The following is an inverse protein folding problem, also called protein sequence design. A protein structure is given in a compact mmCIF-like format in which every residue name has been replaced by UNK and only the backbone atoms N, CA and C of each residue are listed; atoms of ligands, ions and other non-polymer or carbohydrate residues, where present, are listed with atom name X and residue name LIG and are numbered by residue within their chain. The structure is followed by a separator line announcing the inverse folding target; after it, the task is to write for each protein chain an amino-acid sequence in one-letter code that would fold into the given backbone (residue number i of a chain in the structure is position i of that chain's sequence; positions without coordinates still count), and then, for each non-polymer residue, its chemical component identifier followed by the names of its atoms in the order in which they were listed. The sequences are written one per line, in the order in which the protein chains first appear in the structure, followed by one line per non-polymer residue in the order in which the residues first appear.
data_IF_708802398482
#
_entry.id   IF_708802398482
#
_cell.length_a   1.000
_cell.length_b   1.000
_cell.length_c   1.000
_cell.angle_alpha   90.00
_cell.angle_beta   90.00
_cell.angle_gamma   90.00
#
_symmetry.space_group_name_H-M   'P 1'
#
loop_
_entity.id
_entity.type
_entity.pdbx_description
1 polymer ?
#
# COMPACT_ATOMS: atom_id res chain seq x y z
N UNK A 1 5.64 22.70 26.38
CA UNK A 1 6.93 22.46 27.49
C UNK A 1 6.64 20.35 27.51
N UNK A 2 7.74 19.44 27.60
CA UNK A 2 7.47 18.00 27.63
C UNK A 2 7.59 18.08 28.89
N UNK A 3 6.90 17.47 29.79
CA UNK A 3 6.53 16.54 30.80
C UNK A 3 6.98 14.99 30.97
N UNK A 4 8.10 14.93 31.02
CA UNK A 4 9.47 13.54 30.59
C UNK A 4 8.80 12.52 31.69
N UNK A 5 8.37 12.95 32.67
CA UNK A 5 8.18 12.31 33.85
C UNK A 5 6.73 11.49 33.74
N UNK A 6 5.54 12.22 33.10
CA UNK A 6 4.67 11.71 32.40
C UNK A 6 4.55 10.90 31.02
N UNK A 7 5.54 11.35 30.13
CA UNK A 7 6.19 10.61 28.88
C UNK A 7 6.44 8.64 29.52
N UNK A 8 6.91 8.97 30.32
CA UNK A 8 8.01 8.02 30.82
C UNK A 8 7.04 6.79 31.34
N UNK A 9 6.01 7.56 32.41
CA UNK A 9 5.28 6.66 33.01
C UNK A 9 4.02 6.29 32.13
N UNK A 10 3.80 6.92 31.15
CA UNK A 10 2.29 6.55 30.47
C UNK A 10 3.76 5.18 29.28
N UNK A 11 4.47 5.45 28.82
CA UNK A 11 5.51 3.82 28.33
C UNK A 11 5.48 3.29 28.80
N UNK A 12 6.12 3.02 30.58
CA UNK A 12 6.05 2.06 31.12
C UNK A 12 4.73 1.39 31.28
N UNK A 13 3.93 2.01 32.10
CA UNK A 13 2.28 1.36 32.18
C UNK A 13 2.29 0.51 30.88
N UNK A 14 2.45 1.43 29.34
CA UNK A 14 1.74 0.66 28.17
C UNK A 14 2.36 -0.89 28.22
N UNK A 15 4.24 -0.54 28.78
CA UNK A 15 4.73 -1.82 28.85
C UNK A 15 4.65 -3.04 29.23
N UNK A 16 4.15 -2.20 30.27
CA UNK A 16 3.34 -3.23 31.68
C UNK A 16 2.42 -4.16 31.41
N UNK A 17 1.49 -3.84 30.55
CA UNK A 17 0.57 -5.02 29.90
C UNK A 17 0.55 -5.97 29.03
N UNK A 18 1.47 -5.20 28.71
CA UNK A 18 2.39 -6.38 27.72
C UNK A 18 3.40 -7.50 28.26
N UNK A 19 4.66 -6.96 29.46
CA UNK A 19 5.67 -7.84 29.42
C UNK A 19 5.80 -7.56 31.14
N UNK A 20 4.74 -7.33 31.91
CA UNK A 20 4.84 -7.14 33.21
C UNK A 20 5.97 -6.40 33.85
N UNK A 21 6.71 -6.69 34.87
CA UNK A 21 7.67 -6.37 35.75
C UNK A 21 9.17 -6.30 34.43
N UNK A 22 9.56 -6.47 33.75
CA UNK A 22 10.04 -6.36 32.27
C UNK A 22 10.00 -5.32 31.75
N UNK A 23 8.97 -4.55 31.79
CA UNK A 23 8.57 -3.23 31.47
C UNK A 23 10.08 -2.55 31.81
N UNK A 24 10.11 -1.95 33.04
CA UNK A 24 10.79 -1.27 33.88
C UNK A 24 12.25 -1.40 33.48
N UNK A 25 12.83 -2.66 33.12
CA UNK A 25 14.12 -3.10 32.76
C UNK A 25 14.29 -2.60 31.31
N UNK A 26 13.03 -2.97 30.61
CA UNK A 26 13.18 -2.58 29.02
C UNK A 26 13.46 -0.79 29.26
N UNK A 27 12.85 -0.14 29.89
CA UNK A 27 12.47 1.52 29.79
C UNK A 27 14.34 1.74 30.42
N UNK A 28 14.79 1.22 31.62
CA UNK A 28 15.93 1.88 32.16
C UNK A 28 17.21 1.49 31.20
N UNK A 29 17.08 0.45 30.41
CA UNK A 29 18.07 0.00 29.83
C UNK A 29 17.95 1.19 28.63
N UNK A 30 16.77 1.39 27.80
CA UNK A 30 16.92 2.65 26.79
C UNK A 30 16.86 4.01 27.48
N UNK A 31 16.75 4.20 28.89
CA UNK A 31 17.15 5.61 29.07
C UNK A 31 18.59 5.82 29.19
N UNK A 32 19.31 4.77 29.25
CA UNK A 32 20.65 4.47 29.19
C UNK A 32 21.39 4.93 27.78
N UNK A 33 20.46 4.59 26.82
CA UNK A 33 20.84 4.60 25.58
C UNK A 33 20.50 6.28 24.80
N UNK A 34 19.30 6.81 25.25
CA UNK A 34 18.96 8.09 24.96
C UNK A 34 17.77 8.44 26.35
N UNK A 35 18.31 9.67 27.02
CA UNK A 35 17.63 10.22 28.17
C UNK A 35 16.60 11.01 27.87
N UNK A 36 15.63 10.97 28.17
CA UNK A 36 14.06 11.99 27.57
C UNK A 36 14.31 13.38 29.07
N UNK A 37 14.17 14.35 29.10
CA UNK A 37 14.18 15.55 29.57
C UNK A 37 12.61 16.26 29.53
N UNK A 38 12.57 17.43 30.57
CA UNK A 38 11.54 17.85 29.97
C UNK A 38 11.95 19.51 29.04
N UNK A 39 13.48 19.63 28.43
CA UNK A 39 13.96 20.23 27.44
C UNK A 39 14.04 19.04 26.00
N UNK A 40 13.47 17.82 26.09
CA UNK A 40 13.15 17.23 25.16
C UNK A 40 12.11 17.36 24.05
N UNK A 41 12.26 17.23 22.65
CA UNK A 41 11.40 17.78 21.59
C UNK A 41 10.63 16.47 20.90
N UNK A 42 10.10 16.56 20.43
CA UNK A 42 8.56 15.18 19.90
C UNK A 42 9.60 14.37 19.30
N UNK A 43 10.62 14.55 18.39
CA UNK A 43 11.31 13.67 17.64
C UNK A 43 12.11 13.37 18.98
N UNK A 44 13.19 13.17 19.61
CA UNK A 44 13.12 13.02 20.58
C UNK A 44 12.40 11.71 21.20
N UNK A 45 11.17 12.03 21.92
CA UNK A 45 10.01 11.06 22.37
C UNK A 45 10.07 10.03 21.43
N UNK A 46 9.95 10.49 19.89
CA UNK A 46 9.88 9.36 19.04
C UNK A 46 10.97 8.46 18.50
N UNK A 47 12.39 8.96 18.87
CA UNK A 47 13.45 8.25 18.85
C UNK A 47 13.92 7.16 20.23
N UNK A 48 13.23 7.91 21.24
CA UNK A 48 13.03 6.63 22.35
C UNK A 48 12.11 5.83 22.08
N UNK A 49 10.56 5.63 21.36
CA UNK A 49 10.04 4.93 21.36
C UNK A 49 10.34 3.82 19.93
N UNK A 50 11.40 4.26 19.36
CA UNK A 50 12.14 3.23 18.08
C UNK A 50 13.08 2.43 18.56
N UNK A 51 13.59 3.12 19.88
CA UNK A 51 14.02 2.22 20.69
C UNK A 51 13.46 1.44 20.94
N UNK A 52 12.34 1.49 22.19
CA UNK A 52 11.52 0.64 22.69
C UNK A 52 11.57 -0.45 21.56
N UNK A 53 10.51 0.29 20.19
CA UNK A 53 10.55 -1.12 19.36
C UNK A 53 11.39 -2.35 19.22
N UNK A 54 12.68 -1.42 18.77
CA UNK A 54 13.74 -2.26 18.44
C UNK A 54 14.34 -3.65 19.40
N UNK A 55 14.35 -2.80 20.49
CA UNK A 55 14.12 -3.80 21.80
C UNK A 55 12.94 -4.93 21.91
N UNK A 56 12.23 -4.52 21.77
CA UNK A 56 10.30 -5.39 22.14
C UNK A 56 10.30 -6.44 21.19
N UNK A 57 10.86 -6.18 19.53
CA UNK A 57 10.96 -6.77 18.38
C UNK A 57 11.62 -7.89 18.62
N UNK A 58 12.73 -8.25 19.44
CA UNK A 58 13.58 -9.47 20.20
C UNK A 58 12.58 -10.88 20.52
N UNK A 59 11.42 -9.52 21.54
CA UNK A 59 10.72 -10.66 22.35
C UNK A 59 9.85 -11.04 22.09
N UNK A 60 8.76 -10.09 21.07
CA UNK A 60 7.23 -10.13 20.72
C UNK A 60 7.45 -10.67 19.48
N UNK A 61 8.52 -10.35 18.57
CA UNK A 61 8.37 -10.08 17.18
C UNK A 61 7.93 -8.84 16.32
N UNK A 62 8.58 -8.43 15.39
CA UNK A 62 8.53 -6.96 14.79
C UNK A 62 6.66 -6.47 14.81
N UNK A 63 5.63 -7.85 14.19
CA UNK A 63 4.86 -7.43 14.08
C UNK A 63 3.71 -6.75 15.29
N UNK A 64 3.87 -7.13 16.60
CA UNK A 64 3.49 -7.03 17.72
C UNK A 64 4.61 -5.68 18.01
N UNK A 65 5.30 -5.82 17.94
CA UNK A 65 6.40 -4.68 18.58
C UNK A 65 5.67 -3.33 18.05
N UNK A 66 5.76 -3.06 16.88
CA UNK A 66 4.63 -1.94 16.19
C UNK A 66 4.00 -1.94 16.33
N UNK A 67 2.95 -2.76 17.12
CA UNK A 67 1.74 -2.45 17.10
C UNK A 67 1.31 -1.56 18.24
N UNK A 68 2.45 -2.52 19.28
CA UNK A 68 2.61 -1.87 20.97
C UNK A 68 3.12 -0.24 21.03
N UNK A 69 4.27 -0.14 19.94
CA UNK A 69 4.73 1.29 19.81
C UNK A 69 3.86 2.09 19.26
N UNK A 70 3.08 1.41 18.28
CA UNK A 70 2.10 2.27 17.99
C UNK A 70 1.01 2.89 18.96
N UNK A 71 0.59 2.13 19.55
CA UNK A 71 -0.29 2.41 21.23
C UNK A 71 0.36 3.53 21.90
N UNK A 72 1.93 3.25 22.27
CA UNK A 72 2.30 4.11 22.76
C UNK A 72 2.73 5.50 22.42
N UNK A 73 2.92 5.37 20.94
CA UNK A 73 3.20 6.79 20.25
C UNK A 73 1.57 7.78 20.37
N UNK A 74 0.86 6.75 20.00
CA UNK A 74 -0.61 7.80 20.29
C UNK A 74 -1.55 7.68 21.57
N UNK A 75 -0.65 7.71 22.82
CA UNK A 75 -0.93 7.68 24.18
C UNK A 75 0.02 8.66 24.99
N UNK A 76 1.06 8.37 24.73
CA UNK A 76 2.40 9.16 25.68
C UNK A 76 3.34 10.31 24.90
N UNK A 77 2.88 10.82 23.58
CA UNK A 77 3.16 11.79 22.92
C UNK A 77 2.79 13.09 23.26
N UNK A 78 1.16 12.61 23.21
CA UNK A 78 0.02 13.82 23.42
C UNK A 78 -0.08 14.44 25.20
N UNK A 79 -0.13 13.20 25.95
CA UNK A 79 0.04 13.83 27.04
C UNK A 79 0.99 14.29 27.47
N UNK A 80 2.01 13.67 27.23
CA UNK A 80 3.70 14.59 27.40
C UNK A 80 3.47 15.95 26.88
N UNK A 81 3.15 16.26 26.00
CA UNK A 81 3.54 17.72 25.19
C UNK A 81 2.14 18.41 25.76
N UNK A 82 1.23 18.34 26.63
CA UNK A 82 0.43 18.75 27.01
C UNK A 82 -0.50 19.20 25.61
N UNK A 83 -0.79 18.46 24.63
CA UNK A 83 -1.29 18.63 23.29
C UNK A 83 -3.05 18.69 24.10
N UNK A 84 -3.48 19.52 24.19
CA UNK A 84 -5.47 20.11 24.22
C UNK A 84 -6.20 18.97 23.53
N UNK A 85 -7.27 18.77 24.19
CA UNK A 85 -8.31 18.44 22.69
C UNK A 85 -7.97 18.74 21.69
N UNK A 86 -8.09 20.76 21.77
CA UNK A 86 -8.18 20.95 20.65
C UNK A 86 -6.91 20.91 19.43
N UNK A 87 -5.68 20.61 20.36
CA UNK A 87 -5.03 20.36 19.31
C UNK A 87 -4.92 18.99 18.92
N UNK A 88 -4.90 17.86 19.31
CA UNK A 88 -5.75 16.43 18.83
C UNK A 88 -6.69 17.18 18.01
N UNK A 89 -7.62 17.37 17.67
CA UNK A 89 -8.91 17.74 16.72
C UNK A 89 -7.96 18.69 15.66
N UNK A 90 -6.97 19.44 16.03
CA UNK A 90 -6.73 20.22 14.72
C UNK A 90 -5.43 19.39 14.34
N UNK A 91 -4.61 18.47 14.81
CA UNK A 91 -3.58 17.21 14.26
C UNK A 91 -4.28 16.38 13.37
N UNK A 92 -5.58 15.73 13.99
CA UNK A 92 -6.66 15.06 12.86
C UNK A 92 -7.42 15.44 11.90
N UNK A 93 -7.60 17.07 12.06
CA UNK A 93 -8.47 17.89 10.95
C UNK A 93 -7.24 17.96 9.63
N UNK A 94 -6.22 18.14 10.27
CA UNK A 94 -4.97 18.46 9.47
C UNK A 94 -4.68 16.53 8.73
N UNK A 95 -4.48 15.90 9.06
CA UNK A 95 -4.42 14.79 9.32
C UNK A 95 -5.78 13.81 7.51
N UNK A 96 -7.00 14.45 8.13
CA UNK A 96 -8.14 14.25 7.26
C UNK A 96 -8.05 15.01 5.45
N UNK A 97 -7.65 16.14 6.08
CA UNK A 97 -6.88 17.32 5.08
C UNK A 97 -6.28 16.82 4.01
N UNK A 98 -5.26 16.18 4.64
CA UNK A 98 -3.37 15.73 3.84
C UNK A 98 -4.15 15.03 2.72
N UNK A 99 -5.17 13.84 3.53
CA UNK A 99 -5.36 13.01 3.00
C UNK A 99 -6.32 12.69 1.66
N UNK A 100 -6.92 13.48 1.83
CA UNK A 100 -8.14 14.03 0.73
C UNK A 100 -7.25 14.93 -0.36
N UNK A 101 -6.42 15.94 -0.05
CA UNK A 101 -5.53 16.39 -1.20
C UNK A 101 -4.49 14.97 -1.72
N UNK A 102 -3.85 14.58 -1.04
CA UNK A 102 -3.15 12.90 -1.66
C UNK A 102 -4.22 12.71 -3.08
N UNK A 103 -5.30 11.94 -2.32
CA UNK A 103 -6.09 11.28 -2.90
C UNK A 103 -6.52 12.31 -4.08
N UNK A 104 -6.94 13.50 -4.24
CA UNK A 104 -7.43 14.33 -5.11
C UNK A 104 -6.30 14.44 -6.35
N UNK A 105 -4.82 14.51 -5.77
CA UNK A 105 -3.46 14.29 -6.88
C UNK A 105 -3.56 13.32 -7.57
N UNK A 106 -3.69 11.82 -6.54
CA UNK A 106 -4.19 10.54 -7.11
C UNK A 106 -4.96 10.66 -8.49
N UNK A 107 -6.16 10.95 -8.25
CA UNK A 107 -6.98 11.18 -9.04
C UNK A 107 -6.83 11.70 -10.18
N UNK A 108 -5.95 12.59 -10.26
CA UNK A 108 -5.96 13.35 -11.54
C UNK A 108 -4.39 12.69 -12.35
N UNK A 109 -3.82 12.14 -11.42
CA UNK A 109 -2.42 11.28 -11.92
C UNK A 109 -2.58 9.83 -11.78
N UNK A 110 -2.44 9.34 -13.10
CA UNK A 110 -2.33 7.75 -12.60
C UNK A 110 -1.33 7.07 -12.43
N UNK A 111 -0.13 7.99 -13.16
CA UNK A 111 1.05 6.92 -13.09
C UNK A 111 1.86 8.57 -12.99
N UNK A 112 2.17 9.35 -11.22
CA UNK A 112 3.26 9.65 -11.26
C UNK A 112 4.74 9.34 -11.06
N UNK A 113 5.22 10.30 -11.91
CA UNK A 113 7.18 10.02 -11.70
C UNK A 113 7.58 10.76 -10.38
N UNK A 114 8.86 10.51 -9.89
CA UNK A 114 10.10 10.93 -9.08
C UNK A 114 9.68 12.25 -8.48
N UNK A 115 9.82 12.93 -9.36
CA UNK A 115 9.79 14.50 -9.86
C UNK A 115 8.50 14.98 -9.29
N UNK A 116 7.55 14.28 -9.99
CA UNK A 116 6.02 14.97 -9.20
C UNK A 116 5.83 14.64 -7.72
N UNK A 117 5.90 13.51 -7.64
CA UNK A 117 6.01 13.13 -5.99
C UNK A 117 6.96 13.83 -5.30
N UNK A 118 7.95 13.85 -5.84
CA UNK A 118 8.82 15.22 -4.69
C UNK A 118 8.52 16.55 -5.02
N UNK A 119 7.60 17.36 -5.75
CA UNK A 119 7.22 18.09 -5.94
C UNK A 119 5.81 18.64 -5.06
N UNK A 120 4.93 17.17 -4.90
CA UNK A 120 3.83 17.58 -4.19
C UNK A 120 3.76 17.32 -2.82
N UNK A 121 5.00 16.85 -2.59
CA UNK A 121 5.35 16.63 -0.98
C UNK A 121 6.36 17.91 -0.63
N UNK A 122 7.02 18.88 -1.87
CA UNK A 122 7.51 20.32 -0.95
C UNK A 122 6.21 20.49 -1.00
N UNK A 123 5.17 20.36 -1.73
CA UNK A 123 3.56 21.37 -1.52
C UNK A 123 2.76 20.87 -0.46
N UNK A 124 2.82 19.96 0.18
CA UNK A 124 2.08 19.05 0.64
C UNK A 124 3.13 19.77 2.57
N UNK A 125 4.31 19.63 2.53
CA UNK A 125 4.80 20.23 3.63
C UNK A 125 5.16 22.07 3.68
N UNK A 126 4.85 22.69 2.62
CA UNK A 126 4.96 24.04 2.82
C UNK A 126 3.50 24.33 3.55
N UNK A 127 2.05 23.67 2.91
CA UNK A 127 0.84 23.93 3.10
C UNK A 127 0.58 23.62 4.61
N UNK A 128 0.82 22.17 5.00
CA UNK A 128 0.23 21.47 5.89
C UNK A 128 1.89 21.54 7.33
N UNK A 129 3.16 21.82 6.89
CA UNK A 129 3.87 21.64 7.76
C UNK A 129 4.52 20.45 7.64
N UNK A 130 5.35 20.23 8.63
CA UNK A 130 5.89 18.60 9.00
C UNK A 130 7.56 18.05 7.85
N UNK A 131 8.09 17.19 8.25
CA UNK A 131 9.14 16.60 8.51
C UNK A 131 9.58 16.02 6.19
N UNK A 132 9.63 16.87 5.60
CA UNK A 132 9.73 16.21 4.38
C UNK A 132 10.08 15.12 3.98
N UNK A 133 10.70 14.53 4.64
CA UNK A 133 11.62 13.03 4.49
C UNK A 133 10.60 12.20 4.99
N UNK A 134 10.05 12.31 5.71
CA UNK A 134 8.65 11.35 6.36
C UNK A 134 7.64 11.79 5.74
N UNK A 135 7.06 12.51 4.61
CA UNK A 135 5.85 13.33 4.37
C UNK A 135 6.29 12.27 2.49
N UNK A 136 6.99 12.20 2.28
CA UNK A 136 7.64 11.77 0.73
C UNK A 136 7.38 10.86 1.01
N UNK A 137 8.25 9.62 2.17
CA UNK A 137 8.07 8.57 1.94
C UNK A 137 6.53 7.82 2.86
N UNK A 138 5.83 8.77 3.11
CA UNK A 138 4.64 8.26 3.13
C UNK A 138 3.70 8.11 1.56
N UNK A 139 3.66 9.47 1.28
CA UNK A 139 3.65 9.48 -0.20
C UNK A 139 4.02 8.35 -1.12
N UNK A 140 4.44 8.25 -0.82
CA UNK A 140 5.51 7.27 -2.09
C UNK A 140 4.60 6.05 -1.69
N UNK A 141 4.72 6.05 -0.53
CA UNK A 141 3.97 4.45 -0.33
C UNK A 141 2.38 4.45 -0.67
N UNK A 142 1.69 5.38 -0.90
CA UNK A 142 0.09 5.74 -1.32
C UNK A 142 -0.03 5.83 -2.37
N UNK A 143 0.98 6.26 -3.17
CA UNK A 143 1.08 6.32 -4.52
C UNK A 143 1.36 5.08 -5.33
N UNK A 144 2.66 4.12 -4.77
CA UNK A 144 2.67 2.60 -4.73
C UNK A 144 1.28 2.04 -4.81
N UNK A 145 0.53 1.80 -3.81
CA UNK A 145 -0.94 1.34 -3.40
C UNK A 145 -1.76 1.58 -4.58
N UNK A 146 -1.73 2.82 -4.38
CA UNK A 146 -2.43 3.53 -6.00
C UNK A 146 -2.32 2.81 -7.44
N UNK A 147 -1.13 3.09 -7.69
CA UNK A 147 -0.34 2.51 -9.03
C UNK A 147 -0.96 0.60 -8.93
N UNK A 148 -0.32 -0.05 -8.00
CA UNK A 148 -0.66 -1.14 -7.92
C UNK A 148 -2.10 -1.42 -7.99
N UNK A 149 -3.10 -0.73 -7.21
CA UNK A 149 -4.38 -0.95 -7.52
C UNK A 149 -5.23 -0.87 -9.06
N UNK A 150 -4.64 0.43 -9.08
CA UNK A 150 -4.88 0.64 -10.75
C UNK A 150 -4.66 -0.40 -11.69
N UNK A 151 -3.73 -0.79 -11.74
CA UNK A 151 -3.15 -2.09 -12.44
C UNK A 151 -4.02 -3.25 -12.28
N UNK A 152 -3.65 -3.58 -11.04
CA UNK A 152 -5.01 -4.82 -10.87
C UNK A 152 -6.22 -4.64 -11.49
N UNK A 153 -6.52 -3.37 -11.26
CA UNK A 153 -7.89 -3.12 -11.84
C UNK A 153 -8.02 -3.15 -13.20
N UNK A 154 -7.12 -2.68 -14.02
CA UNK A 154 -6.89 -2.68 -15.53
C UNK A 154 -7.04 -4.30 -16.03
N UNK A 155 -5.97 -5.16 -14.88
CA UNK A 155 -6.23 -6.14 -15.37
C UNK A 155 -7.57 -7.47 -15.53
N UNK A 156 -8.04 -7.09 -14.58
CA UNK A 156 -9.59 -7.38 -14.47
C UNK A 156 -10.49 -6.79 -15.41
N UNK A 157 -10.16 -5.50 -15.50
CA UNK A 157 -11.21 -4.93 -16.44
C UNK A 157 -10.96 -5.81 -18.10
N UNK A 158 -9.37 -5.92 -18.36
CA UNK A 158 -8.95 -6.59 -19.62
C UNK A 158 -9.94 -7.68 -19.68
N UNK A 159 -9.42 -8.56 -18.95
CA UNK A 159 -10.15 -10.17 -18.62
C UNK A 159 -11.98 -10.18 -18.58
N UNK A 160 -12.40 -9.17 -17.89
CA UNK A 160 -13.87 -9.11 -17.67
C UNK A 160 -13.99 -8.96 -19.13
N UNK A 161 -13.65 -8.27 -19.90
CA UNK A 161 -14.38 -7.42 -21.35
C UNK A 161 -13.68 -9.12 -22.08
N UNK A 162 -12.72 -10.11 -22.31
CA UNK A 162 -12.57 -11.26 -22.82
C UNK A 162 -13.37 -12.01 -22.51
N UNK A 163 -13.85 -12.37 -21.16
CA UNK A 163 -14.66 -13.33 -20.41
C UNK A 163 -16.18 -12.70 -21.47
N UNK A 164 -16.80 -11.79 -21.29
CA UNK A 164 -17.94 -11.26 -22.17
C UNK A 164 -18.30 -11.93 -23.14
N UNK A 165 -17.06 -11.08 -24.28
CA UNK A 165 -17.19 -11.72 -25.50
C UNK A 165 -16.93 -13.36 -25.70
N UNK A 166 -16.93 -13.97 -24.89
CA UNK A 166 -16.83 -15.63 -25.09
C UNK A 166 -18.68 -15.63 -24.22
N UNK A 167 -18.77 -15.19 -23.19
CA UNK A 167 -20.08 -15.66 -22.34
C UNK A 167 -20.60 -14.54 -22.74
N UNK A 168 -21.61 -13.92 -23.75
CA UNK A 168 -22.50 -13.12 -24.09
C UNK A 168 -23.48 -12.52 -22.91
N UNK A 169 -24.13 -13.81 -22.29
CA UNK A 169 -24.86 -14.00 -21.10
C UNK A 169 -24.59 -15.16 -19.97
N UNK A 170 -23.46 -15.11 -19.44
CA UNK A 170 -22.72 -15.77 -18.50
C UNK A 170 -24.07 -16.62 -17.70
N UNK A 171 -24.21 -17.59 -17.29
CA UNK A 171 -24.48 -17.98 -15.95
C UNK A 171 -23.98 -18.31 -15.07
N UNK A 172 -24.60 -18.59 -14.15
CA UNK A 172 -23.90 -18.48 -12.26
C UNK A 172 -22.96 -19.39 -12.24
N UNK A 173 -22.39 -20.58 -12.60
CA UNK A 173 -21.94 -21.14 -12.74
C UNK A 173 -20.56 -20.52 -14.08
N UNK A 174 -20.66 -19.69 -14.84
CA UNK A 174 -19.67 -19.51 -15.80
C UNK A 174 -19.03 -17.90 -14.63
N UNK A 175 -19.90 -17.44 -13.86
CA UNK A 175 -19.45 -16.29 -13.04
C UNK A 175 -18.45 -17.18 -11.90
N UNK A 176 -18.51 -18.04 -11.41
CA UNK A 176 -17.97 -18.82 -10.25
C UNK A 176 -16.71 -19.18 -10.84
N UNK A 177 -16.82 -19.72 -11.72
CA UNK A 177 -15.51 -20.24 -12.68
C UNK A 177 -14.74 -18.87 -12.89
N UNK A 178 -15.11 -18.15 -13.36
CA UNK A 178 -14.50 -16.98 -13.76
C UNK A 178 -13.69 -16.21 -12.47
N UNK A 179 -14.61 -16.30 -11.80
CA UNK A 179 -14.09 -15.73 -9.81
C UNK A 179 -12.98 -16.19 -9.72
N UNK A 180 -13.00 -17.51 -9.67
CA UNK A 180 -11.29 -18.99 -9.17
C UNK A 180 -10.49 -18.69 -10.45
N UNK A 181 -10.97 -17.90 -11.71
CA UNK A 181 -9.66 -17.98 -12.59
C UNK A 181 -8.81 -16.64 -11.96
N UNK A 182 -9.98 -15.35 -12.00
CA UNK A 182 -9.31 -14.30 -11.01
C UNK A 182 -8.31 -14.30 -10.15
N UNK A 183 -8.80 -15.57 -9.27
CA UNK A 183 -8.14 -15.77 -7.67
C UNK A 183 -7.06 -16.62 -8.03
N UNK A 184 -6.60 -17.26 -9.34
CA UNK A 184 -5.72 -18.21 -9.63
C UNK A 184 -4.28 -16.48 -9.87
N UNK A 185 -4.68 -15.56 -10.59
CA UNK A 185 -3.73 -14.86 -11.01
C UNK A 185 -3.45 -13.60 -9.57
N UNK A 186 -4.08 -14.20 -8.95
CA UNK A 186 -3.26 -13.29 -7.11
C UNK A 186 -3.57 -11.55 -7.56
N UNK A 187 -4.43 -11.62 -8.23
CA UNK A 187 -4.64 -9.53 -8.41
C UNK A 187 -5.43 -9.29 -6.94
N UNK A 188 -5.56 -10.42 -5.75
CA UNK A 188 -5.81 -9.56 -4.32
C UNK A 188 -7.16 -9.08 -4.31
N UNK A 189 -8.16 -9.09 -5.16
CA UNK A 189 -9.29 -8.29 -5.84
C UNK A 189 -10.54 -9.44 -4.89
N UNK A 190 -11.22 -8.49 -4.17
CA UNK A 190 -12.42 -9.22 -3.54
C UNK A 190 -13.63 -9.43 -4.63
N UNK A 191 -14.04 -11.01 -3.90
CA UNK A 191 -14.87 -11.79 -4.14
C UNK A 191 -16.40 -11.01 -5.46
N UNK A 192 -16.48 -10.27 -4.17
CA UNK A 192 -18.15 -9.07 -4.55
C UNK A 192 -17.32 -8.42 -5.36
N UNK A 193 -16.15 -7.78 -5.49
CA UNK A 193 -15.86 -6.58 -6.30
C UNK A 193 -15.62 -7.04 -7.67
N UNK A 194 -15.64 -8.43 -7.87
CA UNK A 194 -15.28 -9.41 -9.13
C UNK A 194 -16.28 -9.29 -10.03
N UNK A 195 -17.79 -9.80 -9.16
CA UNK A 195 -18.91 -10.00 -9.37
C UNK A 195 -19.50 -8.50 -9.96
N UNK A 196 -19.11 -7.49 -9.15
CA UNK A 196 -20.19 -6.34 -9.47
C UNK A 196 -19.48 -5.63 -10.10
N UNK A 197 -18.17 -5.68 -10.91
CA UNK A 197 -16.96 -5.23 -11.73
C UNK A 197 -17.76 -5.67 -13.22
N UNK A 198 -17.98 -7.34 -13.02
CA UNK A 198 -19.02 -8.30 -14.27
C UNK A 198 -20.21 -7.59 -14.58
N UNK A 199 -20.93 -7.53 -13.59
CA UNK A 199 -22.37 -7.78 -13.87
C UNK A 199 -22.19 -6.36 -14.22
N UNK A 200 -21.47 -4.97 -13.54
CA UNK A 200 -21.94 -3.81 -14.29
C UNK A 200 -21.26 -3.57 -15.80
N UNK A 201 -20.59 -4.22 -16.40
CA UNK A 201 -19.79 -4.09 -17.52
C UNK A 201 -21.05 -4.77 -18.42
N UNK A 202 -21.12 -6.24 -17.96
CA UNK A 202 -22.43 -7.07 -18.52
C UNK A 202 -24.21 -6.02 -19.21
N UNK A 203 -23.93 -5.02 -17.53
CA UNK A 203 -25.29 -4.64 -17.93
C UNK A 203 -24.86 -3.19 -18.77
N UNK A 204 -23.78 -2.36 -18.45
CA UNK A 204 -23.15 -1.52 -20.07
C UNK A 204 -23.62 -2.24 -21.24
N UNK A 205 -22.81 -3.03 -21.70
CA UNK A 205 -23.17 -3.62 -23.01
C UNK A 205 -24.55 -4.25 -23.35
N UNK A 206 -25.56 -4.37 -22.47
CA UNK A 206 -26.66 -4.55 -22.61
C UNK A 206 -27.73 -3.47 -23.45
N UNK A 207 -27.09 -1.99 -22.36
CA UNK A 207 -27.79 -1.06 -23.34
C UNK A 207 -26.78 0.17 -24.28
N UNK A 208 -26.08 -0.45 -24.41
CA UNK A 208 -25.01 0.16 -25.45
C UNK A 208 -24.59 -0.65 -26.25
N UNK A 209 -23.65 -0.38 -27.66
CA UNK A 209 -22.82 -1.24 -28.07
C UNK A 209 -21.92 -1.16 -27.34
N UNK A 210 -21.12 -2.48 -27.82
CA UNK A 210 -19.78 -2.55 -26.82
C UNK A 210 -18.77 -1.59 -27.03
N UNK A 211 -18.57 -1.13 -26.00
CA UNK A 211 -17.39 -0.19 -26.07
C UNK A 211 -15.86 -0.58 -26.50
N UNK A 212 -16.14 0.66 -27.84
CA UNK A 212 -14.34 0.36 -28.32
C UNK A 212 -13.41 0.93 -26.76
N UNK A 213 -12.23 -0.38 -27.24
CA UNK A 213 -11.39 -0.54 -25.93
C UNK A 213 -11.18 0.69 -25.31
N UNK A 214 -11.13 1.09 -24.05
CA UNK A 214 -11.00 2.44 -23.45
C UNK A 214 -9.21 2.91 -24.13
N UNK A 215 -9.57 3.95 -24.49
CA UNK A 215 -7.91 4.58 -25.13
C UNK A 215 -7.15 4.63 -24.01
N UNK A 216 -5.91 3.74 -24.38
CA UNK A 216 -5.01 2.94 -23.80
C UNK A 216 -4.42 3.87 -22.90
N UNK A 217 -4.25 3.93 -20.94
CA UNK A 217 -3.95 4.91 -20.48
C UNK A 217 -2.79 5.03 -20.04
N UNK A 218 -2.02 5.62 -19.05
CA UNK A 218 -0.19 5.19 -18.87
C UNK A 218 -0.07 4.11 -18.14
N UNK A 219 -0.86 3.62 -17.20
CA UNK A 219 -0.73 2.49 -16.67
C UNK A 219 -1.03 0.81 -18.01
N UNK A 220 -1.96 1.28 -18.74
CA UNK A 220 -1.82 0.36 -19.80
C UNK A 220 -0.80 0.18 -20.83
N UNK A 221 -0.47 1.30 -21.11
CA UNK A 221 1.08 1.21 -21.50
C UNK A 221 2.41 0.85 -21.04
N UNK A 222 2.17 0.94 -19.58
CA UNK A 222 3.05 0.15 -18.30
C UNK A 222 3.06 -1.38 -18.54
N UNK A 223 1.54 -1.49 -18.49
CA UNK A 223 1.57 -2.98 -18.46
C UNK A 223 1.60 -3.76 -19.71
N UNK A 224 1.29 -3.20 -20.93
CA UNK A 224 1.64 -3.43 -22.28
C UNK A 224 3.53 -3.35 -22.76
N UNK A 225 4.16 -2.85 -22.26
CA UNK A 225 5.16 -2.83 -21.87
C UNK A 225 6.00 -4.23 -21.24
N UNK A 226 5.80 -4.13 -19.96
CA UNK A 226 6.14 -5.13 -18.78
C UNK A 226 5.69 -6.56 -19.73
N UNK A 227 4.63 -6.58 -20.15
CA UNK A 227 4.15 -8.20 -21.15
C UNK A 227 5.12 -8.06 -22.00
N UNK A 228 6.12 -7.09 -23.13
CA UNK A 228 6.23 -7.85 -24.10
C UNK A 228 7.64 -7.50 -23.94
N UNK A 229 8.44 -7.13 -22.34
CA UNK A 229 9.91 -7.04 -22.80
C UNK A 229 10.25 -8.65 -22.25
N UNK A 230 9.72 -9.23 -21.39
CA UNK A 230 10.29 -10.81 -20.91
C UNK A 230 11.69 -10.40 -20.39
N UNK A 231 12.33 -9.47 -20.46
CA UNK A 231 13.45 -9.12 -20.20
C UNK A 231 13.19 -8.31 -18.43
N UNK A 232 13.98 -8.86 -17.46
CA UNK A 232 13.91 -8.21 -16.59
C UNK A 232 14.24 -7.05 -16.00
N UNK A 233 15.84 -7.08 -16.79
CA UNK A 233 16.84 -6.47 -16.49
C UNK A 233 16.04 -4.89 -17.34
N UNK A 234 15.39 -5.23 -18.80
CA UNK A 234 14.95 -4.02 -19.71
C UNK A 234 13.72 -3.65 -18.71
N UNK A 235 12.91 -4.09 -18.63
CA UNK A 235 11.67 -3.64 -17.38
C UNK A 235 12.35 -2.60 -16.30
N UNK A 236 13.21 -2.83 -15.25
CA UNK A 236 13.98 -1.83 -14.48
C UNK A 236 15.14 -0.93 -14.86
N UNK A 237 15.72 -1.29 -15.79
CA UNK A 237 16.49 -0.06 -16.23
C UNK A 237 15.03 0.50 -17.10
N UNK A 238 14.04 0.80 -17.78
CA UNK A 238 13.08 1.45 -18.30
C UNK A 238 11.85 2.23 -17.34
N UNK A 239 12.07 1.42 -16.06
CA UNK A 239 11.48 2.09 -15.09
C UNK A 239 12.15 3.05 -14.18
N UNK A 240 13.53 2.91 -14.30
CA UNK A 240 14.05 4.12 -13.69
C UNK A 240 14.67 5.03 -14.41
N UNK A 241 14.57 5.25 -16.02
CA UNK A 241 14.36 6.06 -17.11
C UNK A 241 13.25 6.96 -16.76
N UNK A 242 12.25 6.38 -16.83
CA UNK A 242 11.00 7.42 -16.71
C UNK A 242 10.16 7.68 -15.14
N UNK A 243 11.46 7.77 -13.95
CA UNK A 243 11.29 8.16 -12.78
C UNK A 243 10.33 7.25 -11.96
N UNK A 244 9.92 5.93 -12.17
CA UNK A 244 9.21 5.15 -12.07
C UNK A 244 9.80 3.99 -10.52
N UNK A 245 11.06 4.60 -10.19
CA UNK A 245 11.82 3.51 -9.70
C UNK A 245 11.20 3.23 -7.91
N UNK A 246 10.72 4.17 -7.71
CA UNK A 246 10.02 3.95 -6.76
C UNK A 246 8.82 2.78 -6.37
N UNK A 247 8.54 2.42 -7.32
CA UNK A 247 7.93 0.94 -7.76
C UNK A 247 8.19 -0.47 -7.18
N UNK A 248 9.61 -0.29 -7.41
CA UNK A 248 10.71 -1.34 -7.34
C UNK A 248 11.89 -1.07 -6.74
N UNK A 249 11.72 0.05 -5.80
CA UNK A 249 12.51 0.09 -4.41
C UNK A 249 12.46 0.10 -3.17
N UNK A 250 12.77 -1.02 -2.27
CA UNK A 250 12.64 -1.40 -0.72
C UNK A 250 13.71 -0.25 -0.12
N UNK A 251 13.70 -0.62 1.48
CA UNK A 251 14.50 -0.12 2.31
C UNK A 251 16.01 0.18 1.98
N UNK A 252 16.77 -0.82 0.82
CA UNK A 252 17.74 -0.75 0.69
C UNK A 252 18.23 0.24 -1.03
N UNK A 253 17.01 0.30 -1.41
CA UNK A 253 17.11 1.08 -2.85
C UNK A 253 16.31 -0.07 -3.83
N UNK A 254 16.75 -0.17 -4.97
CA UNK A 254 16.11 -0.69 -6.11
C UNK A 254 16.56 -2.19 -5.99
N UNK A 255 15.69 -2.95 -5.89
CA UNK A 255 15.87 -4.72 -5.45
C UNK A 255 15.69 -5.80 -7.07
N UNK A 256 16.23 -6.75 -6.71
CA UNK A 256 15.90 -7.50 -7.75
C UNK A 256 14.28 -8.37 -7.46
N UNK A 257 14.08 -8.35 -6.16
CA UNK A 257 13.34 -8.97 -5.37
C UNK A 257 11.77 -8.20 -6.05
N UNK A 258 11.77 -6.62 -5.01
CA UNK A 258 10.75 -5.66 -5.31
C UNK A 258 10.33 -5.77 -7.44
N UNK A 259 11.16 -5.87 -7.94
CA UNK A 259 11.04 -5.87 -9.66
C UNK A 259 9.93 -7.38 -9.59
N UNK A 260 10.56 -8.72 -9.25
CA UNK A 260 10.46 -9.39 -9.34
C UNK A 260 8.30 -9.78 -9.13
N UNK A 261 8.47 -9.32 -7.80
CA UNK A 261 7.14 -8.67 -7.08
C UNK A 261 6.28 -7.99 -7.94
N UNK A 262 6.65 -7.36 -8.29
CA UNK A 262 5.87 -5.91 -9.65
C UNK A 262 5.69 -7.07 -10.97
N UNK A 263 6.70 -7.46 -11.51
CA UNK A 263 6.32 -8.14 -12.86
C UNK A 263 5.52 -9.39 -12.85
N UNK A 264 5.43 -9.95 -11.68
CA UNK A 264 4.43 -10.88 -11.13
C UNK A 264 3.04 -10.89 -11.15
N UNK A 265 2.71 -9.74 -10.40
CA UNK A 265 1.67 -9.03 -10.65
C UNK A 265 0.66 -8.39 -11.99
N UNK A 266 2.03 -8.06 -12.81
CA UNK A 266 1.38 -7.65 -14.27
C UNK A 266 1.83 -8.77 -15.54
N UNK A 267 2.49 -9.68 -15.17
CA UNK A 267 2.65 -10.92 -15.71
C UNK A 267 2.32 -12.24 -15.13
N UNK A 268 0.79 -13.01 -14.79
CA UNK A 268 1.58 -14.11 -13.70
C UNK A 268 1.96 -15.00 -14.67
N UNK A 269 2.37 -15.95 -14.23
CA UNK A 269 2.96 -17.07 -14.85
C UNK A 269 1.92 -18.41 -15.41
N UNK A 270 2.04 -18.35 -16.97
CA UNK A 270 0.78 -18.37 -17.78
C UNK A 270 0.93 -20.22 -17.81
N UNK A 271 2.26 -21.02 -17.41
CA UNK A 271 1.91 -22.46 -17.35
C UNK A 271 1.60 -22.67 -16.06
N UNK A 272 1.73 -22.21 -14.96
CA UNK A 272 1.51 -22.48 -14.12
C UNK A 272 -0.41 -21.84 -13.81
N UNK A 273 -0.94 -20.96 -14.83
CA UNK A 273 -2.23 -21.13 -14.51
C UNK A 273 -2.95 -22.07 -15.69
N UNK A 274 -2.10 -22.57 -16.72
CA UNK A 274 -2.67 -23.29 -17.46
C UNK A 274 -3.17 -25.21 -16.70
N UNK A 275 -2.06 -25.17 -16.41
CA UNK A 275 -2.02 -26.31 -15.75
C UNK A 275 -3.18 -26.60 -14.03
N UNK A 276 -2.83 -25.74 -13.88
CA UNK A 276 -4.08 -25.22 -12.08
C UNK A 276 -5.41 -25.56 -13.25
N UNK A 277 -5.81 -24.43 -14.14
CA UNK A 277 -7.22 -24.36 -15.09
C UNK A 277 -7.36 -25.94 -15.57
N UNK A 278 -6.38 -26.93 -15.71
CA UNK A 278 -6.62 -27.72 -16.44
C UNK A 278 -6.99 -28.85 -15.31
N UNK A 279 -6.11 -28.72 -13.90
CA UNK A 279 -6.78 -29.27 -12.81
C UNK A 279 -7.88 -28.74 -12.45
N UNK A 280 -8.41 -27.75 -12.33
CA UNK A 280 -9.95 -27.48 -11.81
C UNK A 280 -11.12 -27.82 -12.47
N UNK A 281 -10.60 -28.12 -14.00
CA UNK A 281 -11.64 -28.36 -14.87
C UNK A 281 -12.42 -27.16 -15.97
N UNK A 282 -11.51 -26.30 -15.01
CA UNK A 282 -11.77 -24.77 -15.76
C UNK A 282 -11.23 -24.41 -17.06
N UNK A 283 -10.61 -25.35 -17.73
CA UNK A 283 -10.04 -25.14 -19.13
C UNK A 283 -11.12 -24.35 -20.46
N UNK A 284 -12.26 -23.92 -20.62
CA UNK A 284 -13.33 -23.80 -20.97
C UNK A 284 -13.43 -22.35 -20.73
N UNK A 285 -12.56 -21.74 -19.90
CA UNK A 285 -12.31 -20.39 -19.96
C UNK A 285 -11.14 -19.74 -20.75
N UNK A 286 -10.30 -20.55 -21.40
CA UNK A 286 -9.18 -20.30 -22.04
C UNK A 286 -9.54 -20.33 -23.25
N UNK A 287 -9.96 -22.05 -23.28
CA UNK A 287 -10.63 -22.44 -24.99
C UNK A 287 -11.46 -21.35 -25.88
N UNK A 288 -10.97 -21.14 -27.12
CA UNK A 288 -11.98 -20.96 -27.86
C UNK A 288 -13.34 -21.59 -28.27
N UNK A 289 -14.24 -21.54 -27.72
CA UNK A 289 -16.05 -22.42 -27.84
C UNK A 289 -15.74 -22.14 -29.72
N UNK A 290 -15.26 -23.39 -29.45
CA UNK A 290 -15.64 -23.20 -32.00
C UNK A 290 -17.37 -23.46 -31.94
#
# INVERSE_FOLDING_TARGET
MVVAEEFLKCCTASLEVNFGKLSQEIINKIKLKKNITDSSNINDLKDFIDLIEANISVFSGKHKATEICNTIKAKAIPKSVGMTEEAKAIDKAISVDLDKEINAFLSTHALPNEADISDYTKFLAMKYGGNIKTLEKDLIEKVKQHVMNGMRKNLLNAEILKFLVRYQQPEKSDIDDFVKYINLMNLNIDDNQIRDDLEKERLYRKFHEPSQAPEANELDQLITFVKGSGDKEAVGKLMQTQGLSYLIKDEKGVSDQSLTDFMEIVVPSESDMKDALEGMGLKHLIKSKQ
#
